data_IF_722156030258
#
_entry.id   IF_722156030258
#
_cell.length_a   1.000
_cell.length_b   1.000
_cell.length_c   1.000
_cell.angle_alpha   90.00
_cell.angle_beta   90.00
_cell.angle_gamma   90.00
#
_symmetry.space_group_name_H-M   'P 1'
#
loop_
_entity.id
_entity.type
_entity.pdbx_description
1 polymer ?
#
# COMPACT_ATOMS: atom_id res chain seq x y z
N UNK A 1 -15.70 -3.68 10.51
CA UNK A 1 -15.93 -5.68 10.08
C UNK A 1 -14.15 -6.44 10.11
N UNK A 2 -13.40 -5.55 10.74
CA UNK A 2 -11.84 -5.09 11.28
C UNK A 2 -11.07 -4.20 11.71
N UNK A 3 -9.81 -4.14 12.18
CA UNK A 3 -8.71 -3.09 12.25
C UNK A 3 -7.65 -2.76 11.78
N UNK A 4 -7.50 -2.08 11.17
CA UNK A 4 -6.44 -1.30 11.28
C UNK A 4 -4.98 -0.71 12.01
N UNK A 5 -3.66 -1.51 12.73
CA UNK A 5 -3.09 -1.13 13.61
C UNK A 5 -1.90 -0.26 13.08
N UNK A 6 -2.08 1.36 13.63
CA UNK A 6 -0.67 1.75 13.35
C UNK A 6 0.50 1.77 14.06
N UNK A 7 1.00 1.62 13.45
CA UNK A 7 2.79 1.30 13.82
C UNK A 7 3.15 0.13 14.49
N UNK A 8 1.96 -1.18 14.01
CA UNK A 8 1.68 -2.74 14.28
C UNK A 8 3.24 -3.27 14.54
N UNK A 9 4.38 -2.86 14.03
CA UNK A 9 5.60 -3.54 14.58
C UNK A 9 6.26 -2.88 16.03
N UNK A 10 5.80 -1.76 17.16
CA UNK A 10 5.38 -1.35 18.02
C UNK A 10 5.27 -2.54 19.01
N UNK A 11 4.14 -3.36 18.77
CA UNK A 11 3.22 -4.56 19.54
C UNK A 11 4.65 -5.60 19.02
N UNK A 12 4.43 -6.76 20.36
CA UNK A 12 4.69 -7.78 20.10
C UNK A 12 3.99 -8.81 19.13
N UNK A 13 4.34 -10.13 19.06
CA UNK A 13 4.14 -11.07 18.21
C UNK A 13 2.60 -11.93 18.99
N UNK A 14 2.81 -11.77 20.00
CA UNK A 14 1.93 -12.44 21.11
C UNK A 14 0.75 -11.70 21.46
N UNK A 15 0.73 -10.23 21.93
CA UNK A 15 -0.19 -9.40 22.02
C UNK A 15 -1.05 -9.86 20.35
N UNK A 16 -0.42 -9.36 19.52
CA UNK A 16 -1.14 -9.41 18.92
C UNK A 16 -2.33 -10.57 17.99
N UNK A 17 -1.11 -11.58 18.42
CA UNK A 17 -2.20 -12.84 18.16
C UNK A 17 -3.13 -13.23 19.29
N UNK A 18 -3.29 -12.49 20.31
CA UNK A 18 -4.16 -13.00 21.61
C UNK A 18 -5.37 -11.72 20.72
N UNK A 19 -4.56 -10.22 20.32
CA UNK A 19 -6.02 -9.62 19.86
C UNK A 19 -7.19 -10.24 18.45
N UNK A 20 -5.92 -11.06 17.57
CA UNK A 20 -6.19 -12.30 16.80
C UNK A 20 -7.17 -13.03 17.33
N UNK A 21 -6.80 -13.88 18.19
CA UNK A 21 -8.25 -14.79 18.35
C UNK A 21 -9.37 -14.28 18.79
N UNK A 22 -9.42 -13.39 20.09
CA UNK A 22 -10.56 -13.04 20.79
C UNK A 22 -11.07 -11.70 19.71
N UNK A 23 -10.70 -10.99 18.76
CA UNK A 23 -11.55 -10.81 17.72
C UNK A 23 -12.24 -11.68 16.80
N UNK A 24 -11.81 -12.65 16.24
CA UNK A 24 -12.23 -14.12 15.63
C UNK A 24 -13.12 -14.55 15.71
N UNK A 25 -12.98 -14.57 17.56
CA UNK A 25 -14.29 -15.39 18.47
C UNK A 25 -15.11 -14.89 18.16
N UNK A 26 -15.47 -13.26 17.82
CA UNK A 26 -16.58 -12.69 17.92
C UNK A 26 -17.11 -12.45 16.77
N UNK A 27 -16.21 -12.10 15.37
CA UNK A 27 -16.35 -11.94 13.70
C UNK A 27 -15.36 -12.70 13.43
N UNK A 28 -15.37 -14.04 13.04
CA UNK A 28 -15.01 -15.15 12.44
C UNK A 28 -14.12 -14.62 11.08
N UNK A 29 -14.29 -13.62 10.31
CA UNK A 29 -13.98 -12.93 9.41
C UNK A 29 -13.35 -11.33 9.21
N UNK A 30 -13.48 -10.89 10.25
CA UNK A 30 -12.89 -9.88 10.70
C UNK A 30 -11.20 -9.51 10.08
N UNK A 31 -11.11 -8.71 9.26
CA UNK A 31 -9.58 -8.17 8.45
C UNK A 31 -9.09 -7.53 9.56
N UNK A 32 -7.74 -8.33 9.78
CA UNK A 32 -6.99 -7.52 10.65
C UNK A 32 -5.56 -7.09 10.35
N UNK A 33 -5.14 -5.87 10.09
CA UNK A 33 -4.03 -5.44 9.45
C UNK A 33 -3.26 -4.61 10.13
N UNK A 34 -1.87 -4.16 9.18
CA UNK A 34 -1.25 -2.98 10.12
C UNK A 34 -0.07 -2.85 9.40
N UNK A 35 0.97 -2.22 10.00
CA UNK A 35 2.31 -1.62 9.10
C UNK A 35 3.32 -2.01 10.35
N UNK A 36 3.49 -3.31 9.95
CA UNK A 36 4.36 -3.92 10.38
C UNK A 36 6.17 -3.51 10.50
N UNK A 37 6.36 -2.38 10.50
CA UNK A 37 7.73 -1.67 10.55
C UNK A 37 8.57 -2.01 11.42
N UNK A 38 10.12 -2.53 11.28
CA UNK A 38 10.86 -2.63 12.24
C UNK A 38 11.41 -1.00 12.94
N UNK A 39 10.91 -1.18 14.06
CA UNK A 39 11.05 0.35 14.65
C UNK A 39 11.58 0.54 15.82
N UNK A 40 12.76 1.43 16.40
CA UNK A 40 12.96 1.32 17.47
C UNK A 40 12.52 1.38 18.73
N UNK A 41 12.00 0.25 18.92
CA UNK A 41 11.29 -0.14 20.42
C UNK A 41 12.23 -1.01 21.34
N UNK A 42 12.15 -1.32 22.63
CA UNK A 42 13.41 -2.29 23.32
C UNK A 42 12.45 -3.61 23.43
N UNK A 43 11.83 -4.20 22.10
CA UNK A 43 11.46 -5.28 21.85
C UNK A 43 12.43 -5.97 21.29
N UNK A 44 13.18 -7.31 21.14
CA UNK A 44 13.77 -8.21 20.43
C UNK A 44 12.88 -8.28 19.32
N UNK A 45 14.29 -8.13 17.95
CA UNK A 45 13.23 -8.49 16.52
C UNK A 45 12.95 -9.26 16.23
N UNK A 46 12.50 -10.23 17.01
CA UNK A 46 11.92 -11.35 16.78
C UNK A 46 10.89 -11.90 17.20
N UNK A 47 10.33 -10.59 18.58
CA UNK A 47 9.43 -10.26 19.26
C UNK A 47 8.10 -9.41 18.63
N UNK A 48 8.82 -8.38 17.79
CA UNK A 48 7.55 -7.40 17.17
C UNK A 48 7.30 -7.60 16.07
N UNK A 49 5.74 -7.17 16.12
CA UNK A 49 5.02 -7.95 15.15
C UNK A 49 4.96 -7.07 13.82
N UNK A 50 6.56 -7.60 13.39
CA UNK A 50 6.68 -6.73 12.06
C UNK A 50 6.71 -7.91 10.80
N UNK A 51 6.90 -7.50 9.13
CA UNK A 51 6.56 -8.18 7.98
C UNK A 51 7.46 -9.10 8.45
N UNK A 52 8.61 -8.90 8.50
CA UNK A 52 9.90 -9.99 8.97
C UNK A 52 9.66 -10.90 9.64
N UNK A 53 8.39 -11.21 10.88
CA UNK A 53 7.32 -11.82 11.75
C UNK A 53 6.24 -12.83 11.17
N UNK A 54 6.07 -12.20 10.10
CA UNK A 54 4.40 -12.40 9.27
C UNK A 54 4.11 -13.86 9.58
N UNK A 55 5.04 -15.07 9.15
CA UNK A 55 5.23 -16.05 9.31
C UNK A 55 4.71 -16.59 10.66
N UNK A 56 4.69 -15.97 11.81
CA UNK A 56 4.16 -15.72 13.28
C UNK A 56 3.06 -15.39 13.14
N UNK A 57 2.39 -14.49 12.34
CA UNK A 57 1.02 -13.91 12.65
C UNK A 57 -0.01 -14.27 11.15
N UNK A 58 -0.14 -15.63 11.23
CA UNK A 58 -0.73 -16.34 9.78
C UNK A 58 -1.96 -15.56 9.55
N UNK A 59 -2.85 -14.86 10.25
CA UNK A 59 -4.44 -14.60 10.01
C UNK A 59 -4.07 -12.95 10.11
N UNK A 60 -2.82 -12.04 10.24
CA UNK A 60 -2.40 -10.74 10.27
C UNK A 60 -2.29 -10.00 9.43
N UNK A 61 -2.59 -9.42 8.17
CA UNK A 61 -2.02 -8.85 7.28
C UNK A 61 -1.59 -7.48 7.28
N UNK A 62 -0.47 -7.08 6.26
CA UNK A 62 0.50 -6.14 6.34
C UNK A 62 0.75 -5.22 5.15
N UNK A 63 1.29 -4.14 5.41
CA UNK A 63 1.27 -3.22 4.25
C UNK A 63 2.51 -3.90 3.64
N UNK A 64 2.84 -3.66 2.61
CA UNK A 64 3.40 -4.41 1.73
C UNK A 64 4.41 -3.24 1.18
N UNK A 65 5.32 -3.11 1.51
CA UNK A 65 6.37 -1.71 0.95
C UNK A 65 6.79 -2.22 -0.39
N UNK A 66 7.38 -3.37 -0.48
CA UNK A 66 7.75 -3.83 -1.35
C UNK A 66 7.24 -4.46 -2.82
N UNK A 67 5.61 -4.23 -2.61
CA UNK A 67 4.90 -4.23 -3.54
C UNK A 67 4.59 -2.27 -3.86
N UNK A 68 4.82 -1.54 -3.38
CA UNK A 68 4.54 -0.41 -3.44
C UNK A 68 5.88 0.51 -3.84
N UNK A 69 6.81 0.29 -3.39
CA UNK A 69 8.06 0.43 -3.77
C UNK A 69 8.47 -0.17 -5.17
N UNK A 70 8.27 -1.35 -5.73
CA UNK A 70 8.13 -1.95 -7.10
C UNK A 70 7.35 -0.77 -8.10
N UNK A 71 6.26 -0.74 -7.70
CA UNK A 71 4.91 -0.46 -8.80
C UNK A 71 5.35 1.03 -8.88
N UNK A 72 5.03 2.13 -7.60
CA UNK A 72 5.07 3.44 -7.79
C UNK A 72 6.81 4.00 -7.31
N UNK A 73 7.56 2.82 -7.03
CA UNK A 73 8.55 3.77 -6.64
C UNK A 73 9.14 4.11 -5.10
N UNK A 74 10.39 4.33 -4.98
CA UNK A 74 10.80 5.01 -3.16
C UNK A 74 9.88 5.50 -3.14
N UNK A 75 9.45 6.05 -1.77
CA UNK A 75 8.70 6.97 -1.18
C UNK A 75 9.66 8.12 -0.38
N UNK A 76 10.92 7.57 -0.24
CA UNK A 76 12.32 8.20 0.61
C UNK A 76 12.87 9.35 -0.27
N UNK A 77 13.14 8.12 -1.85
CA UNK A 77 14.11 9.10 -2.89
C UNK A 77 12.61 9.23 -4.22
N UNK A 78 12.13 10.74 -4.19
CA UNK A 78 11.32 11.16 -4.83
C UNK A 78 11.84 10.45 -6.55
N UNK A 79 13.23 10.73 -6.66
CA UNK A 79 13.32 10.03 -8.09
C UNK A 79 13.42 9.09 -8.61
N UNK A 80 13.41 7.78 -7.63
CA UNK A 80 14.00 6.74 -7.55
C UNK A 80 12.38 6.33 -7.77
N UNK A 81 12.39 5.80 -9.42
CA UNK A 81 10.92 5.63 -9.91
C UNK A 81 10.72 3.91 -9.46
N UNK A 82 9.61 3.16 -9.76
CA UNK A 82 8.91 2.20 -9.75
C UNK A 82 9.10 1.85 -10.89
N UNK A 83 8.26 0.56 -11.62
CA UNK A 83 7.73 0.24 -12.81
C UNK A 83 6.34 1.02 -13.29
N UNK A 84 5.63 1.20 -12.81
CA UNK A 84 4.83 2.37 -13.33
C UNK A 84 5.20 3.10 -13.70
N UNK A 85 6.12 3.95 -12.77
CA UNK A 85 6.52 5.04 -13.15
C UNK A 85 7.67 5.30 -14.35
N UNK A 86 7.82 4.28 -15.04
CA UNK A 86 9.02 3.94 -15.98
C UNK A 86 10.34 3.66 -15.33
N UNK A 87 10.37 3.54 -14.12
CA UNK A 87 12.06 3.43 -13.69
C UNK A 87 11.66 1.64 -14.02
N UNK A 88 13.54 1.25 -13.89
CA UNK A 88 13.51 -0.44 -14.42
C UNK A 88 13.07 -0.92 -12.76
N UNK A 89 12.55 -2.01 -13.47
CA UNK A 89 12.36 -3.29 -12.07
C UNK A 89 12.61 -4.90 -13.07
N UNK A 90 13.27 -5.61 -12.02
CA UNK A 90 13.62 -6.33 -12.45
C UNK A 90 12.21 -7.36 -12.59
N UNK A 91 12.40 -8.32 -14.42
CA UNK A 91 11.17 -8.97 -14.05
C UNK A 91 11.02 -9.97 -12.99
N UNK A 92 11.74 -10.62 -12.45
CA UNK A 92 11.39 -11.28 -11.30
C UNK A 92 10.64 -10.62 -10.45
N UNK A 93 10.93 -9.95 -9.64
CA UNK A 93 10.92 -8.97 -8.52
C UNK A 93 9.27 -8.70 -8.85
N UNK A 94 9.38 -7.80 -10.25
CA UNK A 94 7.59 -8.15 -10.59
C UNK A 94 6.80 -8.96 -10.63
N UNK A 95 7.22 -10.26 -11.04
CA UNK A 95 6.68 -10.96 -10.90
C UNK A 95 5.99 -11.60 -9.30
N UNK A 96 7.31 -11.66 -8.32
CA UNK A 96 7.23 -11.61 -7.18
C UNK A 96 6.13 -10.93 -6.11
N UNK A 97 5.95 -9.49 -7.05
CA UNK A 97 5.10 -8.56 -6.11
C UNK A 97 3.86 -9.27 -6.13
N UNK A 98 3.42 -9.10 -7.63
CA UNK A 98 2.31 -9.36 -8.28
C UNK A 98 1.61 -10.83 -7.85
N UNK A 99 2.46 -11.88 -7.65
CA UNK A 99 1.81 -12.90 -7.10
C UNK A 99 2.14 -13.05 -5.76
N UNK A 100 1.63 -12.32 -4.48
CA UNK A 100 1.17 -12.40 -3.57
C UNK A 100 2.68 -12.12 -2.41
N UNK A 101 3.87 -12.00 -2.86
CA UNK A 101 5.18 -11.71 -2.28
C UNK A 101 5.48 -12.89 -1.29
N UNK A 102 4.90 -14.06 -1.52
CA UNK A 102 5.12 -15.36 -0.96
C UNK A 102 6.59 -16.06 -0.58
N UNK A 103 6.98 -15.85 0.27
CA UNK A 103 8.06 -16.96 1.20
C UNK A 103 8.27 -18.03 -0.20
N UNK A 104 6.95 -19.01 -0.53
CA UNK A 104 7.94 -19.78 -1.41
C UNK A 104 8.17 -19.46 -2.50
N UNK A 105 8.19 -18.21 -2.83
CA UNK A 105 9.28 -18.02 -4.31
C UNK A 105 10.45 -17.57 -4.16
N UNK A 106 10.59 -16.75 -2.75
CA UNK A 106 12.10 -16.39 -2.78
C UNK A 106 12.46 -16.35 -1.18
N UNK A 107 13.77 -16.54 -1.53
CA UNK A 107 14.68 -16.97 0.15
C UNK A 107 13.85 -15.61 1.04
N UNK A 108 14.11 -14.80 0.33
CA UNK A 108 13.51 -13.12 0.94
C UNK A 108 12.24 -12.74 1.04
N UNK A 109 11.30 -13.82 0.73
CA UNK A 109 9.99 -13.10 0.60
C UNK A 109 9.43 -12.71 2.08
N UNK A 110 8.11 -12.36 2.01
CA UNK A 110 7.60 -11.30 2.82
C UNK A 110 6.42 -12.22 4.04
N UNK A 111 5.52 -13.01 3.08
CA UNK A 111 4.44 -13.74 3.80
C UNK A 111 4.03 -15.39 3.33
N UNK A 112 3.40 -16.11 4.32
CA UNK A 112 2.95 -17.25 4.06
C UNK A 112 2.15 -17.41 2.89
N UNK A 113 0.99 -16.86 3.36
CA UNK A 113 0.02 -16.00 2.13
C UNK A 113 -0.71 -15.10 1.44
N UNK A 114 -1.24 -15.12 0.21
CA UNK A 114 -1.25 -13.46 -0.12
C UNK A 114 -2.06 -12.70 0.83
N UNK A 115 -3.16 -13.39 1.33
CA UNK A 115 -4.21 -12.58 2.44
C UNK A 115 -3.28 -12.10 3.78
N UNK A 116 -1.83 -11.92 3.53
CA UNK A 116 -0.82 -11.09 4.44
C UNK A 116 -0.54 -9.97 3.69
N UNK A 117 -0.51 -10.26 3.24
CA UNK A 117 0.09 -8.72 1.71
C UNK A 117 -0.98 -7.73 1.54
N UNK A 118 -1.16 -6.38 2.18
CA UNK A 118 -1.70 -5.58 1.90
C UNK A 118 -0.94 -5.09 0.50
N UNK A 119 -1.61 -5.04 -0.86
CA UNK A 119 -1.28 -4.31 -2.03
C UNK A 119 -1.42 -2.74 -1.84
N UNK A 120 -0.47 -2.28 -2.21
CA UNK A 120 -0.75 -0.57 -2.49
C UNK A 120 0.20 0.39 -2.96
N UNK A 121 -0.31 1.31 -3.48
CA UNK A 121 0.33 2.30 -4.13
C UNK A 121 0.05 3.68 -3.07
N UNK A 122 -1.00 4.34 -2.60
CA UNK A 122 -1.09 5.40 -2.09
C UNK A 122 -1.38 5.00 -0.53
N UNK A 123 -1.39 6.09 0.43
CA UNK A 123 -2.59 5.64 1.87
C UNK A 123 -2.39 7.46 2.29
N UNK A 124 -2.50 7.45 3.15
CA UNK A 124 -2.55 8.88 3.65
C UNK A 124 -1.47 9.44 4.19
N UNK A 125 -0.32 8.47 4.58
CA UNK A 125 1.09 9.16 5.03
C UNK A 125 2.22 9.52 3.49
N UNK A 126 2.78 9.91 3.07
CA UNK A 126 3.64 10.80 2.34
C UNK A 126 2.91 11.39 1.20
N UNK A 127 3.68 11.59 -0.01
CA UNK A 127 2.82 12.16 -1.10
C UNK A 127 1.79 11.19 -1.50
N UNK A 128 0.52 11.70 -2.12
CA UNK A 128 -0.33 10.89 -3.25
C UNK A 128 0.27 10.08 -4.23
N UNK A 129 0.07 9.22 -5.08
CA UNK A 129 0.87 8.73 -6.03
C UNK A 129 0.71 9.87 -7.31
N UNK A 130 -0.17 10.84 -7.48
CA UNK A 130 -0.63 11.75 -8.31
C UNK A 130 0.65 13.05 -8.08
N UNK A 131 0.79 12.93 -6.87
CA UNK A 131 2.12 14.58 -6.09
C UNK A 131 3.36 13.53 -7.03
N UNK A 132 3.31 12.75 -6.44
CA UNK A 132 4.92 11.83 -6.24
C UNK A 132 5.24 11.87 -8.40
N UNK A 133 4.36 11.12 -8.65
CA UNK A 133 4.48 11.48 -10.23
C UNK A 133 4.47 12.42 -11.10
N UNK A 134 3.95 13.62 -10.38
CA UNK A 134 3.87 14.87 -10.75
C UNK A 134 5.53 15.36 -10.74
N UNK A 135 6.09 14.88 -9.38
CA UNK A 135 7.10 15.43 -9.13
C UNK A 135 8.55 14.65 -9.60
N UNK A 136 8.62 13.26 -9.78
CA UNK A 136 9.52 12.54 -10.53
C UNK A 136 9.66 12.19 -11.74
N UNK A 137 8.96 12.38 -12.66
CA UNK A 137 8.89 12.71 -14.08
C UNK A 137 8.31 14.00 -14.95
N UNK A 138 8.64 14.44 -15.66
CA UNK A 138 9.15 15.38 -16.66
C UNK A 138 8.01 15.20 -17.93
N UNK A 139 6.88 13.91 -17.69
CA UNK A 139 5.94 13.85 -18.95
C UNK A 139 4.91 14.60 -18.80
N UNK A 140 4.41 14.51 -19.91
CA UNK A 140 2.69 14.90 -20.37
C UNK A 140 2.15 14.55 -19.25
N UNK A 141 0.81 15.33 -18.58
CA UNK A 141 0.01 14.89 -17.99
C UNK A 141 -1.07 13.83 -18.36
N UNK A 142 -1.27 13.76 -19.55
CA UNK A 142 -1.66 12.46 -20.04
C UNK A 142 -0.67 11.21 -20.30
N UNK A 143 0.20 11.12 -20.24
CA UNK A 143 1.08 9.87 -19.59
C UNK A 143 1.14 10.16 -18.50
N UNK A 144 1.13 10.67 -17.19
CA UNK A 144 1.42 10.78 -16.02
C UNK A 144 -0.06 9.74 -15.77
N UNK A 145 -1.20 10.72 -16.17
CA UNK A 145 -2.66 10.13 -15.62
C UNK A 145 -2.46 8.32 -16.43
N UNK A 146 -2.15 7.47 -17.36
CA UNK A 146 -1.84 6.47 -17.62
C UNK A 146 -1.06 5.74 -17.01
N UNK A 147 -0.05 6.22 -16.53
CA UNK A 147 0.94 5.61 -15.57
C UNK A 147 0.16 5.36 -14.16
N UNK A 148 -0.59 6.00 -13.53
CA UNK A 148 -1.52 6.21 -12.60
C UNK A 148 -2.24 5.30 -12.75
N UNK A 149 -3.09 5.29 -13.54
CA UNK A 149 -3.68 3.95 -13.77
C UNK A 149 -3.24 2.47 -14.15
N UNK A 150 -2.21 2.15 -14.65
CA UNK A 150 -1.24 1.46 -14.69
C UNK A 150 -1.01 0.83 -13.56
N UNK A 151 -0.71 1.63 -12.16
CA UNK A 151 0.00 1.76 -10.98
C UNK A 151 -1.53 1.02 -10.08
N UNK A 152 -2.37 1.88 -10.31
CA UNK A 152 -3.68 1.27 -9.48
C UNK A 152 -4.33 -0.08 -10.21
N UNK A 153 -3.81 -0.28 -11.49
CA UNK A 153 -4.68 -1.33 -11.75
C UNK A 153 -3.44 -2.61 -11.11
N UNK A 154 -2.70 -2.41 -11.29
CA UNK A 154 -1.28 -3.56 -10.41
C UNK A 154 -1.77 -3.84 -8.89
N UNK A 155 -2.02 -2.76 -8.83
CA UNK A 155 -2.94 -2.92 -7.11
C UNK A 155 -4.08 -4.12 -7.08
N UNK A 156 -4.85 -3.61 -7.97
CA UNK A 156 -6.32 -4.38 -7.69
C UNK A 156 -6.51 -5.66 -8.35
N UNK A 157 -5.24 -5.99 -9.26
CA UNK A 157 -5.10 -7.35 -10.32
C UNK A 157 -4.10 -8.51 -9.50
N UNK A 158 -3.12 -7.74 -9.17
CA UNK A 158 -2.05 -8.52 -8.40
C UNK A 158 -2.97 -9.41 -7.04
N UNK A 159 -2.43 -10.70 -7.06
CA UNK A 159 -2.40 -11.33 -5.59
C UNK A 159 -2.50 -10.66 -4.73
N UNK A 160 -3.09 -10.83 -3.48
CA UNK A 160 -3.12 -10.42 -2.09
C UNK A 160 -4.47 -9.59 -2.00
N UNK A 161 -4.00 -8.17 -1.07
CA UNK A 161 -5.90 -7.04 -0.45
C UNK A 161 -5.02 -6.29 -1.12
N UNK A 162 -5.79 -5.77 -2.30
CA UNK A 162 -6.06 -4.58 -2.72
C UNK A 162 -6.67 -3.33 -1.57
N UNK A 163 -5.65 -2.59 -1.67
CA UNK A 163 -5.90 -1.41 -0.81
C UNK A 163 -5.72 -0.24 -1.65
N UNK A 164 -6.43 0.98 -1.41
CA UNK A 164 -6.78 2.04 -2.46
C UNK A 164 -7.16 3.42 -1.24
N UNK A 165 -6.30 4.31 -1.38
CA UNK A 165 -6.49 5.55 -0.89
C UNK A 165 -7.94 6.48 -1.58
N UNK A 166 -8.63 6.70 -0.96
CA UNK A 166 -9.85 7.84 -0.86
C UNK A 166 -9.39 9.26 -1.87
N UNK A 167 -9.99 8.80 -2.92
CA UNK A 167 -9.72 9.74 -4.01
C UNK A 167 -8.10 9.39 -5.12
N UNK A 168 -7.34 8.31 -5.02
CA UNK A 168 -6.67 7.68 -5.77
C UNK A 168 -7.22 7.36 -7.36
N UNK A 169 -8.42 7.42 -7.65
CA UNK A 169 -9.17 7.09 -8.49
C UNK A 169 -9.62 7.97 -8.98
N UNK A 170 -9.85 9.54 -8.95
CA UNK A 170 -9.28 11.13 -9.41
C UNK A 170 -8.37 11.61 -9.31
N UNK A 171 -7.50 11.05 -9.04
CA UNK A 171 -5.14 11.46 -9.26
C UNK A 171 -5.65 12.08 -8.24
N UNK A 172 -6.33 12.23 -7.06
CA UNK A 172 -5.92 13.65 -5.77
C UNK A 172 -4.64 13.62 -5.87
N UNK A 173 -4.60 15.11 -5.33
CA UNK A 173 -3.24 15.56 -5.08
C UNK A 173 -3.25 16.76 -3.60
N UNK A 174 -2.49 16.56 -2.85
CA UNK A 174 -2.45 17.80 -1.41
C UNK A 174 -1.23 18.38 -2.24
N UNK A 175 -1.12 19.22 -2.74
CA UNK A 175 -0.66 20.42 -3.75
C UNK A 175 0.93 19.77 -3.16
N UNK A 176 1.38 18.60 -3.93
CA UNK A 176 2.83 18.41 -2.95
C UNK A 176 3.29 18.13 -1.54
N UNK A 177 2.57 18.29 -0.65
CA UNK A 177 2.65 17.93 0.58
C UNK A 177 2.94 16.59 1.19
N UNK A 178 4.29 16.34 1.08
CA UNK A 178 4.46 14.62 2.20
C UNK A 178 3.85 14.07 3.34
N UNK A 179 3.29 15.35 4.11
CA UNK A 179 3.03 14.89 5.57
C UNK A 179 1.68 16.24 5.92
N UNK A 180 0.81 15.51 5.64
CA UNK A 180 -0.60 16.52 5.50
C UNK A 180 -1.04 16.80 6.89
N UNK A 181 -0.68 16.06 8.43
CA UNK A 181 -1.70 15.37 9.52
C UNK A 181 -2.17 16.70 9.67
N UNK A 182 -1.91 18.20 10.04
CA UNK A 182 -2.15 19.37 10.44
C UNK A 182 -2.48 20.03 9.40
N UNK A 183 -2.18 20.03 8.24
CA UNK A 183 -3.09 20.88 7.28
C UNK A 183 -3.91 20.89 7.55
N UNK A 184 -4.46 22.07 6.02
CA UNK A 184 -5.72 22.94 6.53
C UNK A 184 -6.53 21.69 5.48
N UNK A 185 -7.86 22.44 5.27
CA UNK A 185 -8.94 21.28 4.18
C UNK A 185 -8.26 21.55 2.83
N UNK A 186 -7.81 22.34 2.27
CA UNK A 186 -8.14 23.16 1.02
C UNK A 186 -6.53 22.10 0.50
N UNK A 187 -5.99 21.66 1.52
CA UNK A 187 -4.82 20.57 0.97
C UNK A 187 -5.33 19.04 1.58
N UNK A 188 -6.48 18.82 2.30
CA UNK A 188 -6.53 17.38 2.72
C UNK A 188 -8.01 16.86 1.98
N UNK A 189 -9.38 17.73 1.67
CA UNK A 189 -10.53 17.65 1.65
C UNK A 189 -10.44 16.44 0.39
N UNK A 190 -11.47 15.72 0.00
CA UNK A 190 -11.61 14.77 -1.02
C UNK A 190 -12.19 16.15 -1.92
N UNK A 191 -11.37 16.50 -3.36
CA UNK A 191 -11.98 17.07 -4.18
C UNK A 191 -12.98 16.27 -5.38
N UNK A 192 -14.18 16.67 -4.79
CA UNK A 192 -15.56 16.18 -5.54
C UNK A 192 -15.48 16.73 -7.09
N UNK A 193 -15.26 18.00 -6.86
CA UNK A 193 -15.18 18.50 -8.59
C UNK A 193 -14.09 17.72 -9.59
N UNK A 194 -12.92 17.33 -9.16
CA UNK A 194 -12.08 16.95 -9.92
C UNK A 194 -12.18 15.37 -9.64
N UNK A 195 -13.20 14.78 -8.96
CA UNK A 195 -13.95 13.58 -9.19
C UNK A 195 -14.63 13.68 -10.16
N UNK A 196 -15.88 14.70 -10.20
CA UNK A 196 -16.52 15.11 -11.62
C UNK A 196 -16.11 15.17 -13.13
N UNK A 197 -14.55 15.91 -13.08
CA UNK A 197 -13.59 16.01 -14.09
C UNK A 197 -12.87 14.79 -14.60
N UNK A 198 -12.62 13.94 -13.65
CA UNK A 198 -12.06 12.53 -13.96
C UNK A 198 -13.08 11.04 -14.26
N UNK A 199 -14.08 11.31 -14.17
CA UNK A 199 -15.06 10.49 -13.78
C UNK A 199 -14.87 9.24 -14.58
N UNK A 200 -14.14 9.73 -16.13
CA UNK A 200 -13.96 7.99 -17.02
C UNK A 200 -12.92 7.62 -16.16
N UNK A 201 -11.89 7.78 -15.64
CA UNK A 201 -10.84 7.34 -14.85
C UNK A 201 -11.68 6.53 -13.79
N UNK A 202 -12.65 6.88 -12.70
CA UNK A 202 -13.41 7.05 -11.80
C UNK A 202 -13.77 5.51 -12.12
N UNK A 203 -14.46 5.57 -13.26
CA UNK A 203 -15.78 4.37 -14.08
C UNK A 203 -14.70 3.31 -14.93
N UNK A 204 -13.57 3.67 -15.11
CA UNK A 204 -12.52 2.64 -15.48
C UNK A 204 -11.89 1.54 -14.40
N UNK A 205 -11.65 2.22 -13.11
CA UNK A 205 -10.97 1.78 -11.93
C UNK A 205 -12.37 0.75 -11.48
N UNK A 206 -13.00 1.41 -11.60
CA UNK A 206 -14.67 0.83 -11.25
C UNK A 206 -14.87 -0.48 -11.84
N UNK A 207 -14.70 -0.82 -13.16
CA UNK A 207 -14.15 -1.66 -14.23
C UNK A 207 -13.59 -3.07 -13.26
N UNK A 208 -12.26 -2.37 -13.16
CA UNK A 208 -11.16 -3.22 -12.79
C UNK A 208 -11.73 -4.16 -11.13
N UNK A 209 -12.12 -3.51 -10.49
CA UNK A 209 -12.95 -3.79 -9.46
C UNK A 209 -13.88 -4.97 -9.54
N UNK A 210 -15.13 -4.67 -10.99
CA UNK A 210 -16.27 -5.55 -10.48
C UNK A 210 -15.75 -7.15 -11.37
#
# INVERSE_FOLDING_TARGET
DGFRFDLMGILDVDTINIIEKEVRNIKRDALLLGEGWDLQTQLPLEEKATLNNAQKMPHIAQFNDKFSDGTKGSTFHINKRGFAFGGYVDCNHLQYIASGSLLSMKETGLVLEPVQSINYGEGHDNMTMWDKLMRSNEESEEILKKRHVLATAMVILSQGIPFLHAGQEFYRTKQGNENSYNANDETNQLDWDRKEKEIETVNYIKGLIA
#
